data_IF_445781043799
#
_entry.id   IF_445781043799
#
_cell.length_a   1.000
_cell.length_b   1.000
_cell.length_c   1.000
_cell.angle_alpha   90.00
_cell.angle_beta   90.00
_cell.angle_gamma   90.00
#
_symmetry.space_group_name_H-M   'P 1'
#
loop_
_entity.id
_entity.type
_entity.pdbx_description
1 polymer ?
#
# COMPACT_ATOMS: atom_id res chain seq x y z
N UNK A 1 -9.76 16.14 -14.24
CA UNK A 1 -8.35 16.56 -13.93
C UNK A 1 -7.53 16.77 -15.48
N UNK A 2 -6.99 17.59 -15.63
CA UNK A 2 -5.71 17.32 -16.80
C UNK A 2 -4.62 16.49 -16.87
N UNK A 3 -4.37 15.46 -16.89
CA UNK A 3 -3.16 14.62 -17.29
C UNK A 3 -1.64 15.37 -18.00
N UNK A 4 -0.86 15.19 -17.17
CA UNK A 4 0.23 15.87 -18.29
C UNK A 4 0.55 14.81 -18.39
N UNK A 5 0.98 14.05 -19.80
CA UNK A 5 1.62 13.37 -20.69
C UNK A 5 3.36 13.28 -20.18
N UNK A 6 3.80 14.42 -20.29
CA UNK A 6 4.88 14.78 -20.36
C UNK A 6 6.00 14.22 -18.96
N UNK A 7 5.32 14.12 -17.76
CA UNK A 7 5.75 13.92 -16.31
C UNK A 7 5.49 12.10 -16.75
N UNK A 8 5.00 10.96 -17.77
CA UNK A 8 4.96 9.88 -17.80
C UNK A 8 5.82 9.10 -18.78
N UNK A 9 5.90 7.84 -18.94
CA UNK A 9 7.09 7.35 -20.09
C UNK A 9 6.14 7.43 -21.45
N UNK A 10 7.37 7.80 -22.11
CA UNK A 10 6.74 8.18 -23.87
C UNK A 10 5.34 7.19 -24.25
N UNK A 11 5.89 5.85 -23.99
CA UNK A 11 4.99 5.11 -24.42
C UNK A 11 3.96 4.39 -23.25
N UNK A 12 3.76 5.61 -22.76
CA UNK A 12 2.57 5.60 -21.70
C UNK A 12 1.31 4.83 -22.18
N UNK A 13 0.80 5.06 -23.00
CA UNK A 13 -0.82 4.47 -23.95
C UNK A 13 0.07 3.11 -24.16
N UNK A 14 0.53 2.71 -24.67
CA UNK A 14 0.78 1.41 -24.56
C UNK A 14 1.00 0.15 -23.02
N UNK A 15 1.58 0.89 -22.25
CA UNK A 15 1.57 0.54 -21.02
C UNK A 15 0.43 0.19 -20.40
N UNK A 16 -0.30 1.19 -20.03
CA UNK A 16 -1.71 1.68 -20.13
C UNK A 16 -2.84 0.77 -20.43
N UNK A 17 -2.50 0.13 -21.55
CA UNK A 17 -3.41 -0.22 -22.25
C UNK A 17 -3.44 -1.99 -22.54
N UNK A 18 -1.42 -2.67 -22.17
CA UNK A 18 -1.41 -3.69 -21.66
C UNK A 18 -1.99 -4.22 -20.14
N UNK A 19 -1.93 -3.41 -19.10
CA UNK A 19 -1.96 -3.48 -17.88
C UNK A 19 -4.07 -3.47 -17.61
N UNK A 20 -4.40 -3.06 -18.20
CA UNK A 20 -6.01 -2.66 -18.20
C UNK A 20 -6.85 -3.61 -19.09
N UNK A 21 -6.26 -3.79 -20.29
CA UNK A 21 -6.70 -4.79 -21.32
C UNK A 21 -6.45 -6.34 -21.14
N UNK A 22 -4.85 -6.40 -21.11
CA UNK A 22 -4.96 -8.04 -21.19
C UNK A 22 -4.21 -8.26 -20.08
N UNK A 23 -3.44 -8.16 -18.67
CA UNK A 23 -3.09 -8.33 -18.00
C UNK A 23 -4.44 -8.35 -16.77
N UNK A 24 -5.32 -7.11 -16.95
CA UNK A 24 -6.14 -7.41 -15.63
C UNK A 24 -7.50 -7.78 -16.69
N UNK A 25 -7.67 -8.07 -17.85
CA UNK A 25 -8.96 -8.40 -18.51
C UNK A 25 -10.05 -7.83 -18.29
N UNK A 26 -9.48 -6.33 -18.15
CA UNK A 26 -10.80 -5.08 -17.84
C UNK A 26 -11.94 -4.96 -17.04
N UNK A 27 -11.02 -5.25 -15.96
CA UNK A 27 -11.27 -5.73 -14.44
C UNK A 27 -10.49 -5.33 -13.84
N UNK A 28 -10.87 -4.50 -12.35
CA UNK A 28 -10.32 -3.68 -11.03
C UNK A 28 -9.69 -4.95 -10.49
N UNK A 29 -8.46 -4.96 -10.93
CA UNK A 29 -7.45 -5.89 -9.84
C UNK A 29 -7.43 -5.77 -8.33
N UNK A 30 -8.16 -5.22 -7.92
CA UNK A 30 -8.55 -4.88 -6.02
C UNK A 30 -9.97 -5.74 -5.70
N UNK A 31 -10.84 -4.82 -6.70
CA UNK A 31 -12.32 -5.08 -6.00
C UNK A 31 -13.21 -6.04 -7.17
N UNK A 32 -12.55 -6.24 -8.41
CA UNK A 32 -13.09 -7.39 -10.24
C UNK A 32 -13.80 -6.16 -10.50
N UNK A 33 -14.20 -5.32 -10.16
CA UNK A 33 -15.15 -4.37 -11.02
C UNK A 33 -14.81 -4.31 -12.03
N UNK A 34 -16.53 -4.75 -13.43
CA UNK A 34 -15.81 -4.41 -15.07
C UNK A 34 -15.83 -3.18 -15.25
N UNK A 35 -14.49 -2.76 -16.43
CA UNK A 35 -14.77 -1.35 -16.86
C UNK A 35 -15.71 -1.10 -17.74
N UNK A 36 -16.52 0.10 -17.59
CA UNK A 36 -17.76 0.10 -18.45
C UNK A 36 -18.59 -0.02 -17.81
N UNK A 37 -19.06 -0.78 -16.96
CA UNK A 37 -20.43 -1.54 -16.25
C UNK A 37 -20.72 -0.47 -14.79
N UNK A 38 -21.52 -0.92 -14.24
CA UNK A 38 -21.74 -0.35 -12.91
C UNK A 38 -21.09 -0.99 -12.13
N UNK A 39 -20.17 -0.31 -10.82
CA UNK A 39 -19.66 -0.42 -9.95
C UNK A 39 -20.67 -1.50 -8.77
N UNK A 40 -20.48 -2.61 -8.73
CA UNK A 40 -21.36 -3.64 -8.07
C UNK A 40 -21.56 -3.19 -6.25
N UNK A 41 -20.86 -1.82 -5.53
CA UNK A 41 -21.19 -1.22 -4.45
C UNK A 41 -21.35 0.22 -4.55
N UNK A 42 -21.41 0.48 -5.60
CA UNK A 42 -21.25 2.22 -5.70
C UNK A 42 -22.36 2.30 -6.63
N UNK A 43 -22.82 1.63 -7.96
CA UNK A 43 -23.40 1.93 -9.00
C UNK A 43 -23.34 2.68 -9.55
N UNK A 44 -22.03 3.37 -9.58
CA UNK A 44 -21.39 4.45 -10.66
C UNK A 44 -20.67 3.51 -11.38
N UNK A 45 -21.07 4.55 -12.76
CA UNK A 45 -20.31 3.68 -14.10
C UNK A 45 -18.79 3.46 -14.07
N UNK A 46 -18.61 2.39 -13.70
CA UNK A 46 -17.01 1.76 -13.69
C UNK A 46 -15.89 2.53 -15.04
N UNK A 47 -14.47 3.26 -14.36
CA UNK A 47 -13.68 3.41 -15.31
C UNK A 47 -12.41 3.24 -14.54
N UNK A 48 -11.75 2.18 -15.20
CA UNK A 48 -10.28 2.13 -15.33
C UNK A 48 -8.99 2.95 -15.77
N UNK A 49 -8.45 2.77 -14.52
CA UNK A 49 -7.23 3.43 -14.47
C UNK A 49 -6.08 3.12 -14.47
N UNK A 50 -4.43 2.99 -14.66
CA UNK A 50 -3.48 2.33 -14.14
C UNK A 50 -3.10 3.58 -12.82
N UNK A 51 -2.56 2.75 -12.09
CA UNK A 51 -2.20 2.82 -10.78
C UNK A 51 -0.63 2.37 -10.70
N UNK A 52 0.40 3.82 -10.06
CA UNK A 52 1.55 3.38 -9.33
C UNK A 52 1.52 2.93 -7.44
N UNK A 53 1.61 1.52 -7.43
CA UNK A 53 1.44 1.05 -6.41
C UNK A 53 2.03 1.72 -5.04
N UNK A 54 3.34 2.25 -5.33
CA UNK A 54 4.77 2.88 -4.78
C UNK A 54 4.55 4.72 -4.91
N UNK A 55 3.13 4.68 -5.82
CA UNK A 55 3.18 6.07 -6.01
C UNK A 55 4.28 7.35 -6.88
N UNK A 56 5.07 6.32 -7.08
CA UNK A 56 6.34 6.51 -8.20
C UNK A 56 5.81 6.82 -9.72
N UNK A 57 5.91 7.79 -10.42
CA UNK A 57 5.68 7.60 -11.45
C UNK A 57 6.66 7.17 -12.42
N UNK A 58 7.89 7.53 -11.89
CA UNK A 58 8.75 6.54 -12.64
C UNK A 58 8.85 5.32 -12.54
N UNK A 59 8.70 4.57 -11.92
CA UNK A 59 8.90 2.95 -11.44
C UNK A 59 7.77 2.40 -12.69
N UNK A 60 8.13 2.15 -13.36
CA UNK A 60 7.01 1.92 -14.58
C UNK A 60 7.66 0.02 -14.48
N UNK A 61 7.69 -0.45 -13.46
CA UNK A 61 8.27 -1.75 -13.45
C UNK A 61 6.58 -2.70 -13.61
N UNK A 62 6.18 -3.58 -13.91
CA UNK A 62 5.52 -4.83 -14.03
C UNK A 62 4.08 -4.62 -12.85
N UNK A 63 5.13 -5.09 -11.97
CA UNK A 63 4.80 -5.51 -10.50
C UNK A 63 3.99 -4.20 -9.67
N UNK A 64 4.54 -2.49 -10.01
CA UNK A 64 4.21 -1.69 -9.29
C UNK A 64 2.99 -1.09 -10.17
N UNK A 65 2.44 -1.59 -11.22
CA UNK A 65 1.38 -0.96 -12.11
C UNK A 65 0.31 -1.89 -11.79
N UNK A 66 -0.80 -1.19 -11.12
CA UNK A 66 -2.50 -2.07 -10.92
C UNK A 66 -2.95 -1.00 -12.11
N UNK A 67 -3.71 -2.37 -13.05
CA UNK A 67 -5.48 -1.76 -12.99
C UNK A 67 -6.68 -1.17 -11.98
N UNK A 68 -7.05 0.03 -11.56
CA UNK A 68 -8.18 0.27 -10.49
C UNK A 68 -9.11 0.98 -11.12
N UNK A 69 -9.61 0.37 -10.45
CA UNK A 69 -11.29 1.22 -10.83
C UNK A 69 -11.33 2.53 -9.84
N UNK A 70 -12.36 3.50 -10.32
CA UNK A 70 -12.07 5.33 -9.50
C UNK A 70 -11.99 5.25 -8.03
N UNK A 71 -13.04 4.36 -7.67
CA UNK A 71 -13.32 3.74 -6.22
C UNK A 71 -11.98 3.48 -5.53
N UNK A 72 -11.38 2.14 -5.98
CA UNK A 72 -9.59 2.12 -5.61
C UNK A 72 -8.94 2.73 -5.32
N UNK A 73 -8.81 3.69 -7.00
CA UNK A 73 -7.82 4.19 -6.83
C UNK A 73 -7.64 5.66 -6.08
N UNK A 74 -9.12 6.21 -5.90
CA UNK A 74 -9.18 7.17 -4.80
C UNK A 74 -8.70 6.86 -3.89
N UNK A 75 -9.28 5.69 -2.82
CA UNK A 75 -8.40 4.96 -1.34
C UNK A 75 -7.50 4.87 -1.54
N UNK A 76 -6.25 4.25 -2.85
CA UNK A 76 -5.25 4.32 -2.42
C UNK A 76 -4.63 5.75 -2.31
N UNK A 77 -4.86 6.75 -3.28
CA UNK A 77 -4.50 7.95 -3.27
C UNK A 77 -4.75 8.95 -1.88
N UNK A 78 -5.97 8.28 -1.05
CA UNK A 78 -6.69 8.76 -0.14
C UNK A 78 -5.64 9.64 0.98
N UNK A 79 -4.31 9.22 1.67
CA UNK A 79 -4.33 9.43 2.34
C UNK A 79 -2.97 10.64 1.74
N UNK A 80 -2.79 10.81 0.78
CA UNK A 80 -1.50 11.75 -0.12
C UNK A 80 -2.38 12.82 -0.59
N UNK A 81 -3.75 12.42 -0.64
CA UNK A 81 -5.26 14.02 -1.03
C UNK A 81 -5.14 14.97 0.26
N UNK A 82 -5.64 14.07 1.59
CA UNK A 82 -5.75 14.74 2.69
C UNK A 82 -4.01 15.49 3.25
N UNK A 83 -3.53 14.81 2.98
CA UNK A 83 -2.02 15.19 3.01
C UNK A 83 -1.67 17.20 2.14
N UNK A 84 -1.69 16.75 1.04
CA UNK A 84 -2.02 17.71 0.31
C UNK A 84 -3.06 19.10 0.50
N UNK A 85 -3.90 18.34 0.97
CA UNK A 85 -5.10 19.38 1.07
C UNK A 85 -4.67 20.31 2.26
N UNK A 86 -3.84 19.47 3.49
CA UNK A 86 -3.63 20.04 5.32
C UNK A 86 -2.49 21.07 4.70
N UNK A 87 -1.56 20.53 3.71
CA UNK A 87 -0.17 21.41 3.46
C UNK A 87 0.16 21.72 2.13
N UNK A 88 -0.74 21.68 1.09
CA UNK A 88 -0.62 22.17 -0.35
C UNK A 88 0.74 21.21 -1.01
N UNK A 89 0.45 21.62 -2.12
CA UNK A 89 1.24 20.44 -3.33
C UNK A 89 2.62 20.62 -3.29
N UNK A 90 3.46 21.53 -2.54
CA UNK A 90 4.43 22.00 -2.52
C UNK A 90 5.11 21.16 -1.16
N UNK A 91 4.52 20.44 0.02
CA UNK A 91 4.99 19.88 0.86
C UNK A 91 4.73 18.55 0.25
N UNK A 92 6.01 17.60 -0.03
CA UNK A 92 5.83 15.91 -0.77
C UNK A 92 5.77 15.24 0.74
N UNK A 93 4.65 14.78 0.36
CA UNK A 93 4.46 13.27 1.74
C UNK A 93 4.71 12.02 0.60
N UNK A 94 6.31 11.93 0.68
CA UNK A 94 6.38 10.60 -0.15
C UNK A 94 6.50 9.42 1.50
N UNK A 95 5.73 8.55 1.40
CA UNK A 95 5.98 7.55 1.72
C UNK A 95 5.64 7.53 3.34
N UNK A 96 4.79 8.89 3.72
CA UNK A 96 4.90 9.03 5.50
C UNK A 96 5.95 9.98 5.52
N UNK A 97 6.88 10.80 5.04
CA UNK A 97 7.91 11.67 5.89
C UNK A 97 7.40 13.15 4.65
N UNK A 98 7.31 14.12 5.78
CA UNK A 98 7.06 15.24 4.91
C UNK A 98 8.47 16.17 4.58
N UNK A 99 9.82 15.74 4.85
CA UNK A 99 10.64 16.06 4.12
C UNK A 99 11.48 14.87 3.96
N UNK A 100 12.25 15.51 2.62
CA UNK A 100 13.47 14.19 1.78
C UNK A 100 14.65 14.56 3.21
N UNK A 101 14.86 13.45 3.45
CA UNK A 101 16.06 13.50 4.29
C UNK A 101 16.93 12.20 4.26
N UNK A 102 18.15 12.38 3.81
CA UNK A 102 18.84 10.96 3.67
C UNK A 102 18.81 10.19 5.01
N UNK A 103 18.60 8.96 4.58
CA UNK A 103 18.53 8.18 5.94
C UNK A 103 20.01 8.27 6.83
N UNK A 104 21.33 8.75 6.58
CA UNK A 104 22.03 9.68 7.81
C UNK A 104 21.74 10.36 8.34
N UNK A 105 20.95 11.53 7.99
CA UNK A 105 20.29 12.52 8.64
C UNK A 105 19.31 12.27 9.23
N UNK A 106 18.84 11.13 8.90
CA UNK A 106 17.36 10.66 10.24
C UNK A 106 18.00 9.83 10.98
N UNK A 107 19.40 9.00 11.06
CA UNK A 107 19.75 8.64 12.30
C UNK A 107 20.72 9.64 13.17
N UNK A 108 20.88 10.40 12.24
CA UNK A 108 21.73 11.66 13.31
C UNK A 108 20.88 12.40 14.00
N UNK A 109 19.49 13.21 13.34
CA UNK A 109 18.42 13.32 13.95
C UNK A 109 17.78 12.51 15.53
N UNK A 110 18.19 11.58 14.28
CA UNK A 110 17.25 10.59 16.40
C UNK A 110 18.16 10.20 16.93
N UNK A 111 19.32 9.98 16.60
CA UNK A 111 20.48 10.00 17.64
C UNK A 111 20.53 11.59 18.50
N UNK A 112 20.80 12.78 18.18
CA UNK A 112 20.82 13.84 18.38
C UNK A 112 19.41 13.94 19.73
N UNK A 113 18.13 13.97 19.35
CA UNK A 113 16.59 14.00 20.15
C UNK A 113 16.72 12.71 21.34
N UNK A 114 17.44 11.43 21.08
CA UNK A 114 17.83 10.58 22.22
C UNK A 114 18.51 10.98 23.41
N UNK A 115 19.52 11.46 22.70
CA UNK A 115 20.62 12.01 23.54
C UNK A 115 20.14 13.44 23.97
N UNK A 116 19.57 14.43 24.04
CA UNK A 116 18.89 15.39 24.53
C UNK A 116 17.86 15.04 25.63
N UNK A 117 16.76 14.16 25.54
CA UNK A 117 16.17 13.22 26.25
C UNK A 117 17.10 11.95 27.48
N UNK A 118 17.91 11.86 27.64
CA UNK A 118 18.65 11.07 28.47
C UNK A 118 19.70 11.96 29.17
N UNK A 119 20.28 13.38 28.69
CA UNK A 119 20.97 14.42 29.57
C UNK A 119 20.34 14.99 30.96
N UNK A 120 20.83 14.01 32.26
CA UNK A 120 20.66 14.37 33.44
C UNK A 120 20.16 15.97 33.75
N UNK A 121 21.14 16.98 32.87
CA UNK A 121 21.16 18.10 32.92
C UNK A 121 20.11 19.31 32.72
N UNK A 122 18.87 18.33 31.47
CA UNK A 122 17.89 19.13 30.76
C UNK A 122 16.45 18.75 32.07
N UNK A 123 16.74 18.55 33.20
CA UNK A 123 15.83 18.46 34.22
C UNK A 123 14.83 19.26 34.42
N UNK A 124 15.50 20.60 34.13
CA UNK A 124 14.59 22.12 34.59
C UNK A 124 13.70 22.66 33.86
N UNK A 125 13.36 21.88 32.93
CA UNK A 125 12.30 22.81 31.29
C UNK A 125 11.35 21.68 31.17
N UNK A 126 10.91 20.81 32.29
CA UNK A 126 9.13 20.54 32.05
C UNK A 126 8.18 20.46 32.99
N UNK A 127 8.50 21.71 33.62
CA UNK A 127 7.37 22.07 34.32
C UNK A 127 6.03 22.69 33.62
N UNK A 128 4.92 22.33 33.57
CA UNK A 128 3.29 22.69 33.25
C UNK A 128 3.38 21.76 31.30
N UNK A 129 3.78 21.24 31.13
CA UNK A 129 2.36 20.70 30.42
C UNK A 129 0.92 19.55 31.49
N UNK A 130 0.35 20.13 32.28
CA UNK A 130 -0.92 19.88 32.76
C UNK A 130 -1.65 18.34 32.19
N UNK A 131 -1.91 17.30 31.89
CA UNK A 131 -2.30 16.07 31.42
C UNK A 131 -3.70 16.70 30.77
N UNK A 132 -4.02 17.40 30.08
CA UNK A 132 -5.47 17.74 29.51
C UNK A 132 -5.87 17.15 27.91
N UNK A 133 -5.99 15.96 27.77
CA UNK A 133 -6.67 15.51 26.47
C UNK A 133 -5.81 15.25 25.34
N UNK A 134 -4.96 13.93 25.71
CA UNK A 134 -4.92 12.82 24.19
C UNK A 134 -6.15 11.85 24.04
N UNK A 135 -6.96 12.78 23.09
CA UNK A 135 -8.13 11.39 22.73
C UNK A 135 -7.35 10.47 22.12
N UNK A 136 -8.25 9.38 23.15
CA UNK A 136 -8.10 7.87 22.63
C UNK A 136 -7.85 7.32 21.24
N UNK A 137 -6.95 6.62 20.91
CA UNK A 137 -6.18 6.14 19.66
C UNK A 137 -7.58 5.43 19.68
N UNK A 138 -8.11 5.03 17.89
CA UNK A 138 -8.87 3.91 18.01
C UNK A 138 -7.85 2.70 17.82
N UNK A 139 -8.38 1.50 18.82
CA UNK A 139 -7.68 0.40 19.04
C UNK A 139 -8.44 -0.29 17.37
N UNK A 140 -6.70 -0.31 16.66
CA UNK A 140 -6.85 -0.90 15.35
C UNK A 140 -6.83 -2.75 15.65
N UNK A 141 -7.71 -3.35 15.76
CA UNK A 141 -7.80 -4.80 15.86
C UNK A 141 -7.25 -5.99 15.41
N UNK A 142 -5.86 -5.59 14.39
CA UNK A 142 -5.38 -6.50 13.17
C UNK A 142 -4.19 -6.77 13.97
N UNK A 143 -3.07 -6.40 15.04
CA UNK A 143 -1.87 -6.54 14.97
C UNK A 143 -1.36 -7.36 15.91
N UNK A 144 -2.09 -8.82 16.12
CA UNK A 144 -2.08 -9.88 16.82
C UNK A 144 -1.55 -10.87 15.77
N UNK A 145 -0.83 -11.08 14.48
CA UNK A 145 -0.73 -12.37 13.83
C UNK A 145 0.35 -11.77 13.07
N UNK A 146 1.28 -11.88 13.22
CA UNK A 146 2.95 -11.43 13.11
C UNK A 146 3.51 -12.72 13.83
N UNK A 147 4.31 -14.01 13.56
CA UNK A 147 5.00 -15.14 14.31
C UNK A 147 6.10 -14.81 14.36
N UNK A 148 6.84 -14.98 15.68
CA UNK A 148 7.85 -14.59 16.09
C UNK A 148 9.48 -15.08 15.43
N UNK A 149 10.34 -14.53 14.85
CA UNK A 149 10.81 -14.56 14.15
C UNK A 149 12.30 -15.89 14.67
N UNK A 150 12.02 -16.03 15.66
CA UNK A 150 13.05 -16.82 16.46
C UNK A 150 12.13 -18.27 17.28
N UNK A 151 11.44 -18.77 16.28
CA UNK A 151 11.00 -20.00 16.41
C UNK A 151 11.48 -21.12 15.39
N UNK A 152 12.35 -21.85 16.15
CA UNK A 152 12.73 -23.26 15.21
C UNK A 152 12.04 -23.93 14.85
N UNK A 153 11.87 -24.88 13.68
CA UNK A 153 11.41 -25.78 13.35
C UNK A 153 11.79 -26.78 14.39
N UNK A 154 10.99 -27.61 15.40
CA UNK A 154 11.06 -28.78 15.17
C UNK A 154 9.77 -29.83 14.65
N UNK A 155 10.69 -30.93 13.90
CA UNK A 155 10.20 -31.35 12.93
C UNK A 155 8.80 -32.22 12.96
N UNK A 156 7.96 -32.08 12.48
CA UNK A 156 6.69 -32.32 12.05
C UNK A 156 6.92 -33.61 11.20
N UNK A 157 6.78 -34.19 12.52
CA UNK A 157 6.72 -36.10 11.63
C UNK A 157 5.29 -36.29 10.95
N UNK A 158 4.90 -36.16 9.88
CA UNK A 158 4.11 -36.28 9.36
C UNK A 158 4.17 -38.00 8.92
N UNK A 159 2.19 -38.15 9.48
CA UNK A 159 2.01 -39.11 9.73
C UNK A 159 1.10 -39.29 8.53
N UNK A 160 1.73 -40.14 7.33
CA UNK A 160 0.86 -40.48 6.23
C UNK A 160 0.00 -41.06 6.38
N UNK A 161 -1.30 -40.59 6.09
CA UNK A 161 -2.77 -41.25 6.08
C UNK A 161 -2.66 -42.07 4.50
N UNK A 162 -2.63 -43.00 4.33
CA UNK A 162 -2.74 -43.74 2.93
C UNK A 162 -4.62 -43.23 2.83
N UNK A 163 -3.81 -42.59 1.10
CA UNK A 163 -5.64 -42.23 0.45
C UNK A 163 -5.12 -42.91 -0.38
N UNK A 164 -6.62 -44.01 -0.33
CA UNK A 164 -6.65 -44.95 -1.73
C UNK A 164 -7.22 -44.41 -2.71
N UNK A 165 -6.07 -45.18 -3.80
CA UNK A 165 -6.31 -44.57 -5.23
C UNK A 165 -7.75 -44.78 -6.21
N UNK A 166 -8.58 -43.86 -6.01
CA UNK A 166 -9.74 -43.77 -6.44
C UNK A 166 -9.42 -43.76 -8.48
N UNK A 167 -10.20 -44.64 -8.87
CA UNK A 167 -10.52 -44.69 -10.31
C UNK A 167 -10.57 -43.56 -10.82
N UNK A 168 -9.48 -43.36 -12.39
CA UNK A 168 -9.88 -42.52 -13.07
C UNK A 168 -10.60 -43.13 -14.37
N UNK A 169 -12.14 -42.97 -14.36
CA UNK A 169 -12.55 -43.85 -15.39
C UNK A 169 -11.86 -42.41 -16.64
N UNK A 170 -11.52 -43.88 -17.98
CA UNK A 170 -11.38 -42.82 -19.19
C UNK A 170 -12.60 -42.17 -20.10
N UNK A 171 -12.08 -41.14 -20.67
CA UNK A 171 -12.98 -40.40 -21.52
C UNK A 171 -13.86 -41.27 -23.01
N UNK A 172 -15.11 -40.83 -22.92
CA UNK A 172 -15.68 -41.26 -24.09
C UNK A 172 -15.23 -41.24 -25.42
N UNK A 173 -14.99 -42.39 -26.31
CA UNK A 173 -14.41 -41.78 -27.57
C UNK A 173 -15.51 -41.11 -28.69
N UNK A 174 -14.99 -40.41 -29.70
CA UNK A 174 -15.70 -39.16 -30.25
C UNK A 174 -17.01 -39.15 -31.20
#
# INVERSE_FOLDING_TARGET
MPIDYKNYHPKWSLISRMIRVYRAHNRCEWCGARNGHPHPGTGSRVILTVAHIDRNRENNRFWNLAALCQRCHLNHDRAVHIANRKYGSETKYQNGMLFQTDAEELKQLTHTICQEKTNPDNSTRLTECSPRHVPPLPELPWLECLPDPLASPSLITIQRTSVDPGTIEPPPPE
#
